data_IF_967476235725
#
_entry.id   IF_967476235725
#
_cell.length_a   1.000
_cell.length_b   1.000
_cell.length_c   1.000
_cell.angle_alpha   90.00
_cell.angle_beta   90.00
_cell.angle_gamma   90.00
#
_symmetry.space_group_name_H-M   'P 1'
#
loop_
_entity.id
_entity.type
_entity.pdbx_description
1 polymer ?
#
# COMPACT_ATOMS: atom_id res chain seq x y z
N UNK A 1 5.10 31.39 -30.48
CA UNK A 1 4.60 31.04 -29.47
C UNK A 1 3.10 30.29 -29.95
N UNK A 2 2.74 28.74 -29.61
CA UNK A 2 1.22 28.74 -29.88
C UNK A 2 0.24 29.24 -28.47
N UNK A 3 -0.77 29.74 -28.91
CA UNK A 3 -1.60 30.04 -27.78
C UNK A 3 -2.70 29.40 -28.31
N UNK A 4 -4.04 28.25 -27.82
CA UNK A 4 -5.09 28.13 -28.35
C UNK A 4 -5.89 28.31 -27.31
N UNK A 5 -6.71 29.31 -27.51
CA UNK A 5 -7.57 29.31 -26.20
C UNK A 5 -9.29 29.41 -26.74
N UNK A 6 -10.23 29.06 -25.69
CA UNK A 6 -11.64 28.92 -25.94
C UNK A 6 -12.43 29.36 -24.83
N UNK A 7 -12.94 30.46 -25.01
CA UNK A 7 -14.42 31.31 -23.34
C UNK A 7 -15.31 30.25 -23.44
N UNK A 8 -15.30 28.83 -24.31
CA UNK A 8 -16.62 27.67 -24.43
C UNK A 8 -15.06 26.30 -24.02
N UNK A 9 -15.58 25.73 -24.67
CA UNK A 9 -14.41 24.17 -24.95
C UNK A 9 -14.08 24.20 -26.04
N UNK A 10 -12.87 23.42 -25.62
CA UNK A 10 -11.70 23.05 -26.75
C UNK A 10 -11.61 22.04 -27.49
N UNK A 11 -11.99 21.54 -28.72
CA UNK A 11 -11.70 20.04 -29.14
C UNK A 11 -10.56 19.87 -30.26
N UNK A 12 -10.04 19.02 -30.00
CA UNK A 12 -9.22 18.96 -31.34
C UNK A 12 -8.55 17.30 -30.84
N UNK A 13 -8.72 16.59 -32.43
CA UNK A 13 -8.42 15.31 -33.08
C UNK A 13 -7.63 14.92 -34.22
N UNK A 14 -6.58 14.80 -33.77
CA UNK A 14 -5.83 13.75 -34.76
C UNK A 14 -5.77 12.29 -34.95
N UNK A 15 -5.68 11.98 -35.78
CA UNK A 15 -5.45 10.23 -36.49
C UNK A 15 -4.60 9.55 -35.72
N UNK A 16 -3.11 10.24 -35.28
CA UNK A 16 -2.11 9.76 -34.49
C UNK A 16 -1.27 10.72 -33.71
N UNK A 17 -0.92 11.16 -33.38
CA UNK A 17 0.27 12.53 -32.75
C UNK A 17 -0.73 13.99 -32.60
N UNK A 18 -0.80 14.21 -31.58
CA UNK A 18 -0.93 16.17 -30.86
C UNK A 18 0.12 16.23 -30.19
N UNK A 19 0.77 17.21 -30.34
CA UNK A 19 2.35 17.63 -29.84
C UNK A 19 1.60 19.39 -29.46
N UNK A 20 1.67 19.64 -28.24
CA UNK A 20 1.54 20.86 -27.47
C UNK A 20 3.34 21.18 -26.78
N UNK A 21 3.91 21.64 -27.72
CA UNK A 21 5.78 21.67 -27.36
C UNK A 21 6.25 22.85 -28.17
N UNK A 22 6.92 23.10 -27.36
CA UNK A 22 7.64 24.39 -28.08
C UNK A 22 8.87 23.76 -29.46
N UNK A 23 8.76 24.90 -30.53
CA UNK A 23 9.87 24.19 -31.48
C UNK A 23 10.97 24.30 -31.09
N UNK A 24 11.73 22.85 -31.18
CA UNK A 24 12.91 22.75 -30.95
C UNK A 24 14.38 23.62 -31.50
N UNK A 25 14.03 24.71 -32.60
CA UNK A 25 14.68 24.96 -33.67
C UNK A 25 15.31 26.52 -33.09
N UNK A 26 14.98 27.17 -31.64
CA UNK A 26 15.06 28.32 -31.54
C UNK A 26 16.19 28.33 -30.41
N UNK A 27 17.59 28.67 -30.93
CA UNK A 27 18.46 28.70 -29.88
C UNK A 27 18.40 29.74 -28.66
N UNK A 28 18.38 29.01 -27.60
CA UNK A 28 18.86 29.56 -26.21
C UNK A 28 18.17 31.09 -25.40
N UNK A 29 16.51 31.19 -26.44
CA UNK A 29 16.17 32.23 -25.79
C UNK A 29 15.04 31.62 -24.58
N UNK A 30 14.60 32.07 -23.57
CA UNK A 30 13.34 31.51 -23.13
C UNK A 30 12.05 32.01 -23.82
N UNK A 31 11.50 30.92 -24.76
CA UNK A 31 10.47 31.33 -25.14
C UNK A 31 9.57 30.71 -24.17
N UNK A 32 8.79 31.16 -23.87
CA UNK A 32 7.60 30.84 -23.00
C UNK A 32 6.28 29.63 -23.63
N UNK A 33 6.11 28.64 -22.99
CA UNK A 33 5.57 27.75 -23.25
C UNK A 33 4.34 27.91 -23.55
N UNK A 34 3.57 26.71 -25.05
CA UNK A 34 2.77 26.84 -25.21
C UNK A 34 1.44 26.48 -24.57
N UNK A 35 0.42 27.14 -24.99
CA UNK A 35 -0.86 26.68 -24.49
C UNK A 35 -2.06 26.22 -25.42
N UNK A 36 -2.43 25.26 -24.52
CA UNK A 36 -3.93 24.66 -24.78
C UNK A 36 -5.01 25.15 -23.69
N UNK A 37 -6.07 26.04 -23.75
CA UNK A 37 -6.77 26.52 -22.93
C UNK A 37 -8.16 26.51 -23.09
N UNK A 38 -8.87 26.30 -22.25
CA UNK A 38 -10.38 26.34 -22.15
C UNK A 38 -10.93 26.78 -21.15
N UNK A 39 -12.11 27.81 -20.88
CA UNK A 39 -13.03 28.21 -19.94
C UNK A 39 -14.02 26.49 -19.24
N UNK A 40 -14.42 26.25 -19.98
CA UNK A 40 -14.97 24.90 -19.82
C UNK A 40 -14.56 23.27 -20.56
N UNK A 41 -14.39 22.60 -21.23
CA UNK A 41 -13.70 21.56 -21.47
C UNK A 41 -12.59 21.68 -22.23
N UNK A 42 -11.15 21.18 -22.07
CA UNK A 42 -10.52 20.61 -23.32
C UNK A 42 -10.69 19.35 -23.67
N UNK A 43 -11.08 18.92 -24.58
CA UNK A 43 -10.86 17.96 -25.32
C UNK A 43 -9.89 17.33 -26.50
N UNK A 44 -9.17 16.51 -26.31
CA UNK A 44 -7.99 16.19 -26.57
C UNK A 44 -8.39 14.30 -27.25
N UNK A 45 -8.28 13.90 -28.54
CA UNK A 45 -8.47 12.74 -28.59
C UNK A 45 -7.15 12.62 -30.33
N UNK A 46 -6.17 11.80 -29.70
CA UNK A 46 -5.28 11.45 -30.82
C UNK A 46 -4.20 10.32 -29.61
N UNK A 47 -3.92 8.97 -30.44
CA UNK A 47 -3.01 8.01 -29.81
C UNK A 47 -1.73 8.51 -28.83
N UNK A 48 -0.84 9.45 -29.10
CA UNK A 48 0.16 10.04 -28.71
C UNK A 48 -0.44 11.49 -28.50
N UNK A 49 -0.24 12.02 -27.22
CA UNK A 49 -0.51 13.25 -26.54
C UNK A 49 1.01 13.76 -25.76
N UNK A 50 1.70 14.44 -26.57
CA UNK A 50 2.90 15.11 -26.25
C UNK A 50 2.70 16.98 -25.54
N UNK A 51 3.12 16.71 -24.58
CA UNK A 51 2.69 17.91 -23.95
C UNK A 51 4.11 18.61 -23.26
N UNK A 52 4.87 19.16 -23.64
CA UNK A 52 5.50 20.46 -22.78
C UNK A 52 5.56 21.58 -22.39
N UNK A 53 4.18 21.95 -22.17
CA UNK A 53 3.38 23.18 -21.90
C UNK A 53 2.13 23.19 -21.11
N UNK A 54 1.04 23.66 -21.14
CA UNK A 54 0.13 24.14 -20.74
C UNK A 54 -1.39 23.40 -21.03
N UNK A 55 -1.39 22.46 -21.00
CA UNK A 55 -3.45 21.88 -21.36
C UNK A 55 -4.13 22.17 -20.26
N UNK A 56 -4.78 23.13 -20.27
CA UNK A 56 -5.83 23.50 -18.73
C UNK A 56 -7.45 24.02 -19.56
N UNK A 57 -8.16 23.19 -18.56
CA UNK A 57 -9.69 24.02 -18.26
C UNK A 57 -9.62 24.57 -16.93
N UNK A 58 -10.42 25.64 -16.95
CA UNK A 58 -10.35 26.76 -15.81
C UNK A 58 -11.71 26.28 -14.92
N UNK A 59 -12.76 25.52 -15.38
CA UNK A 59 -13.96 24.87 -14.96
C UNK A 59 -14.74 24.10 -15.36
N UNK A 60 -14.24 23.58 -16.02
CA UNK A 60 -14.81 22.07 -16.58
C UNK A 60 -13.25 20.78 -16.32
N UNK A 61 -13.49 20.22 -17.38
CA UNK A 61 -12.46 18.66 -17.44
C UNK A 61 -11.37 18.61 -18.41
N UNK A 62 -10.05 18.39 -18.22
CA UNK A 62 -9.28 17.73 -19.37
C UNK A 62 -9.70 16.78 -19.73
N UNK A 63 -10.09 16.40 -20.88
CA UNK A 63 -10.50 14.75 -21.89
C UNK A 63 -9.44 14.43 -22.61
N UNK A 64 -8.57 13.54 -22.17
CA UNK A 64 -7.71 12.99 -23.48
C UNK A 64 -8.28 11.39 -23.77
N UNK A 65 -8.23 11.25 -24.74
CA UNK A 65 -8.72 10.12 -25.36
C UNK A 65 -8.10 9.61 -26.92
N UNK A 66 -8.56 8.23 -27.36
CA UNK A 66 -7.70 7.89 -28.34
C UNK A 66 -9.53 7.39 -28.91
N UNK A 67 -8.86 7.32 -30.25
CA UNK A 67 -10.41 6.46 -31.16
C UNK A 67 -9.76 4.37 -31.12
N UNK A 68 -10.96 3.93 -30.73
CA UNK A 68 -10.32 2.90 -30.99
C UNK A 68 -9.80 1.83 -30.15
N UNK A 69 -9.32 0.87 -29.96
CA UNK A 69 -8.32 -0.34 -29.40
C UNK A 69 -6.85 0.04 -29.88
N UNK A 70 -6.44 0.94 -29.19
CA UNK A 70 -4.99 1.42 -29.28
C UNK A 70 -4.47 1.88 -28.51
N UNK A 71 -3.05 1.61 -28.08
CA UNK A 71 -2.36 1.97 -27.09
C UNK A 71 -2.46 3.62 -26.73
N UNK A 72 -2.70 4.53 -25.54
CA UNK A 72 -2.17 5.47 -25.72
C UNK A 72 -1.40 6.65 -24.83
N UNK A 73 -0.84 6.88 -24.95
CA UNK A 73 0.36 7.47 -24.33
C UNK A 73 0.12 9.24 -24.52
N UNK A 74 0.38 9.38 -22.78
CA UNK A 74 0.25 10.97 -22.77
C UNK A 74 1.63 11.47 -21.95
N UNK A 75 2.47 11.84 -23.23
CA UNK A 75 3.84 12.14 -22.59
C UNK A 75 3.59 13.38 -22.17
N UNK A 76 3.41 14.02 -21.23
CA UNK A 76 3.59 15.30 -20.14
C UNK A 76 4.91 15.78 -19.93
N UNK A 77 5.64 15.48 -20.35
CA UNK A 77 7.52 16.08 -19.67
C UNK A 77 7.54 16.69 -20.04
N UNK A 78 8.01 17.91 -18.42
CA UNK A 78 7.76 19.23 -18.65
C UNK A 78 6.86 20.29 -19.00
N UNK A 79 5.61 19.12 -18.87
CA UNK A 79 4.52 19.86 -18.82
C UNK A 79 3.60 19.74 -17.37
N UNK A 80 1.91 20.59 -17.85
CA UNK A 80 1.05 20.68 -16.79
C UNK A 80 -0.37 20.41 -17.91
N UNK A 81 -0.71 19.71 -17.17
CA UNK A 81 -2.36 19.39 -17.39
C UNK A 81 -3.02 19.50 -15.99
N UNK A 82 -3.95 20.39 -16.29
CA UNK A 82 -4.72 21.14 -15.12
C UNK A 82 -6.90 21.29 -15.06
N UNK A 83 -7.41 20.46 -14.81
CA UNK A 83 -8.37 20.64 -14.51
C UNK A 83 -8.50 21.10 -13.12
N UNK A 84 -8.24 22.23 -12.65
CA UNK A 84 -8.12 22.65 -11.07
C UNK A 84 -9.75 22.56 -10.22
N UNK A 85 -11.07 22.98 -11.53
CA UNK A 85 -11.88 22.87 -10.89
C UNK A 85 -12.97 21.74 -11.18
N UNK A 86 -12.54 20.59 -11.59
CA UNK A 86 -13.24 19.03 -12.54
C UNK A 86 -12.04 18.02 -12.17
N UNK A 87 -12.34 17.91 -13.61
CA UNK A 87 -11.59 16.34 -13.69
C UNK A 87 -10.52 16.40 -15.14
N UNK A 88 -9.16 14.83 -14.69
CA UNK A 88 -8.48 14.67 -15.76
C UNK A 88 -9.23 13.41 -16.08
N UNK A 89 -9.56 13.40 -17.25
CA UNK A 89 -10.38 11.87 -17.77
C UNK A 89 -9.31 11.04 -19.03
N UNK A 90 -8.38 10.76 -18.53
CA UNK A 90 -7.36 9.27 -19.61
C UNK A 90 -8.46 8.56 -20.12
N UNK A 91 -8.60 8.17 -21.44
CA UNK A 91 -9.68 7.37 -21.99
C UNK A 91 -10.87 7.40 -21.22
N UNK A 92 -12.46 7.07 -22.16
CA UNK A 92 -13.37 7.35 -22.15
C UNK A 92 -13.87 6.01 -20.66
N UNK A 93 -14.87 6.12 -19.68
CA UNK A 93 -14.75 5.14 -18.66
C UNK A 93 -15.81 3.61 -19.34
N UNK A 94 -16.23 3.85 -20.47
CA UNK A 94 -17.02 2.78 -21.12
C UNK A 94 -16.21 2.01 -22.24
N UNK A 95 -14.40 2.84 -21.79
CA UNK A 95 -13.53 1.50 -22.61
C UNK A 95 -13.09 0.03 -22.23
N UNK A 96 -13.76 -0.70 -23.50
CA UNK A 96 -13.47 -1.59 -23.11
C UNK A 96 -12.33 -2.96 -23.65
N UNK A 97 -11.66 -2.32 -24.58
CA UNK A 97 -10.51 -2.57 -25.19
C UNK A 97 -9.23 -3.29 -24.22
N UNK A 98 -8.32 -4.06 -25.08
CA UNK A 98 -7.45 -4.38 -24.27
C UNK A 98 -5.74 -3.63 -24.64
N UNK A 99 -5.59 -2.54 -25.25
CA UNK A 99 -4.45 -1.40 -24.98
C UNK A 99 -4.38 -1.16 -24.01
N UNK A 100 -3.10 -0.77 -23.68
CA UNK A 100 -2.70 0.29 -22.29
C UNK A 100 -3.10 1.59 -22.25
N UNK A 101 -2.93 2.23 -21.08
CA UNK A 101 -2.86 3.35 -20.77
C UNK A 101 -1.71 3.79 -20.28
N UNK A 102 -1.10 5.06 -21.11
CA UNK A 102 0.43 5.58 -20.35
C UNK A 102 0.46 6.79 -20.01
N UNK A 103 0.81 7.53 -19.11
CA UNK A 103 1.09 8.37 -18.41
C UNK A 103 2.34 8.72 -17.93
N UNK A 104 3.16 9.73 -18.82
CA UNK A 104 4.30 10.13 -18.14
C UNK A 104 4.79 11.40 -18.17
N UNK A 105 5.32 12.14 -17.16
CA UNK A 105 6.05 13.02 -16.97
C UNK A 105 5.25 14.12 -16.26
N UNK A 106 5.59 15.42 -16.21
CA UNK A 106 5.16 16.76 -16.17
C UNK A 106 4.21 16.58 -14.31
N UNK A 107 2.85 17.97 -14.62
CA UNK A 107 2.05 17.45 -13.51
C UNK A 107 0.79 17.49 -13.92
N UNK A 108 -0.14 16.58 -12.89
CA UNK A 108 -1.46 16.24 -13.22
C UNK A 108 -2.27 17.20 -11.94
N UNK A 109 -2.96 18.59 -12.47
CA UNK A 109 -3.49 19.03 -11.39
C UNK A 109 -4.84 19.47 -11.51
N UNK A 110 -5.97 18.30 -10.68
CA UNK A 110 -7.07 18.48 -10.58
C UNK A 110 -8.35 17.77 -9.12
N UNK A 111 -9.16 17.91 -9.63
CA UNK A 111 -9.93 17.47 -8.34
C UNK A 111 -9.92 16.26 -8.62
N UNK A 112 -10.45 15.29 -9.58
CA UNK A 112 -10.16 14.00 -9.48
C UNK A 112 -9.09 13.65 -10.98
N UNK A 113 -9.07 12.36 -10.81
CA UNK A 113 -7.92 11.97 -12.09
C UNK A 113 -8.47 10.45 -11.98
N UNK A 114 -9.45 10.39 -13.50
CA UNK A 114 -9.88 9.34 -13.60
C UNK A 114 -9.51 8.67 -14.85
N UNK A 115 -8.75 7.33 -14.65
CA UNK A 115 -7.82 6.72 -15.26
C UNK A 115 -8.38 5.01 -15.73
N UNK A 116 -8.48 5.41 -17.05
CA UNK A 116 -9.93 3.73 -17.64
C UNK A 116 -8.87 2.72 -18.57
N UNK A 117 -8.79 1.84 -19.02
CA UNK A 117 -7.82 0.49 -19.46
C UNK A 117 -8.52 -0.65 -20.10
N UNK A 118 -10.14 -0.49 -19.73
CA UNK A 118 -10.56 -1.75 -20.20
C UNK A 118 -10.12 -3.23 -19.88
N UNK A 119 -9.68 -4.06 -20.42
CA UNK A 119 -8.74 -5.22 -20.30
C UNK A 119 -7.18 -4.70 -20.28
N UNK A 120 -6.91 -3.81 -20.72
CA UNK A 120 -5.51 -3.32 -20.53
C UNK A 120 -5.04 -2.82 -18.94
N UNK A 121 -3.43 -2.47 -18.81
CA UNK A 121 -3.10 -1.66 -18.05
C UNK A 121 -2.41 -0.61 -17.60
N UNK A 122 -2.70 0.33 -17.16
CA UNK A 122 -2.56 1.79 -16.70
C UNK A 122 -1.52 1.72 -16.19
N UNK A 123 -0.43 2.87 -16.80
CA UNK A 123 0.94 3.29 -16.24
C UNK A 123 0.83 4.48 -15.97
N UNK A 124 1.04 4.93 -14.62
CA UNK A 124 1.14 6.59 -14.82
C UNK A 124 2.50 6.85 -13.62
N UNK A 125 3.23 7.59 -14.30
CA UNK A 125 5.02 8.07 -13.78
C UNK A 125 4.54 9.48 -13.94
N UNK A 126 4.59 10.49 -12.78
CA UNK A 126 4.20 11.88 -13.06
C UNK A 126 5.09 12.25 -11.79
N UNK A 127 5.19 14.05 -11.84
CA UNK A 127 5.32 14.98 -10.70
C UNK A 127 4.36 15.10 -9.61
N UNK A 128 3.18 16.20 -9.92
CA UNK A 128 2.66 16.46 -8.95
C UNK A 128 1.13 15.90 -9.30
N UNK A 129 0.77 15.26 -8.58
CA UNK A 129 -0.43 14.66 -8.89
C UNK A 129 -1.99 15.12 -7.56
N UNK A 130 -2.49 15.96 -8.15
CA UNK A 130 -3.36 16.29 -6.74
C UNK A 130 -4.80 15.77 -6.93
N UNK A 131 -5.72 15.39 -7.61
CA UNK A 131 -6.57 14.76 -7.60
C UNK A 131 -6.98 13.11 -7.33
N UNK A 132 -7.99 13.09 -6.69
CA UNK A 132 -8.21 12.19 -6.39
C UNK A 132 -8.29 10.83 -7.56
N UNK A 133 -7.41 9.63 -7.52
CA UNK A 133 -7.33 9.02 -8.40
C UNK A 133 -8.14 8.00 -8.30
N UNK A 134 -9.15 7.71 -9.01
CA UNK A 134 -10.21 6.72 -9.87
C UNK A 134 -9.46 5.89 -11.19
N UNK A 135 -9.78 4.65 -10.96
CA UNK A 135 -9.12 3.64 -11.84
C UNK A 135 -10.08 2.40 -11.99
N UNK A 136 -10.07 2.01 -13.18
CA UNK A 136 -10.60 0.81 -14.12
C UNK A 136 -10.00 0.47 -15.12
N UNK A 137 -9.54 -1.05 -15.04
CA UNK A 137 -8.63 -1.46 -15.53
C UNK A 137 -8.41 -3.19 -15.40
N UNK A 138 -7.37 -3.81 -16.09
CA UNK A 138 -6.57 -4.87 -15.34
C UNK A 138 -5.63 -4.61 -14.54
N UNK A 139 -4.79 -3.69 -14.42
CA UNK A 139 -3.90 -3.16 -13.45
C UNK A 139 -3.54 -1.81 -13.47
N UNK A 140 -3.81 -1.23 -12.15
CA UNK A 140 -2.76 0.23 -12.14
C UNK A 140 -1.44 0.29 -11.74
N UNK A 141 -0.68 1.00 -12.23
CA UNK A 141 0.66 1.23 -11.55
C UNK A 141 0.93 2.86 -11.93
N UNK A 142 0.65 3.34 -10.22
CA UNK A 142 1.31 4.61 -10.44
C UNK A 142 2.11 4.94 -9.35
N UNK A 143 2.85 5.96 -9.90
CA UNK A 143 4.27 6.58 -9.23
C UNK A 143 4.19 7.88 -8.96
N UNK A 144 3.87 8.86 -8.46
CA UNK A 144 3.85 9.98 -8.34
C UNK A 144 5.09 10.84 -7.29
N UNK A 145 5.18 11.80 -7.57
CA UNK A 145 6.21 12.84 -6.41
C UNK A 145 5.43 14.43 -6.34
N UNK A 146 4.07 13.34 -5.13
CA UNK A 146 3.47 14.62 -4.63
C UNK A 146 2.98 14.31 -3.14
N UNK A 147 3.04 15.66 -2.46
CA UNK A 147 2.80 15.71 -0.81
C UNK A 147 1.59 14.60 -0.48
N UNK A 148 0.29 14.42 -1.12
CA UNK A 148 -0.45 13.59 -0.91
C UNK A 148 -0.85 12.42 -1.86
N UNK A 149 -0.96 11.19 -2.52
CA UNK A 149 -1.43 10.78 -3.81
C UNK A 149 -2.20 10.15 -3.03
N UNK A 150 -3.92 10.55 -3.35
CA UNK A 150 -5.37 10.16 -3.44
C UNK A 150 -5.83 9.01 -4.06
N UNK A 151 -5.84 8.11 -3.27
CA UNK A 151 -7.01 7.08 -4.14
C UNK A 151 -8.05 6.74 -3.48
N UNK A 152 -8.98 7.17 -4.58
CA UNK A 152 -10.54 6.98 -4.42
C UNK A 152 -10.89 5.33 -4.68
N UNK A 153 -11.74 4.93 -5.88
CA UNK A 153 -12.18 3.84 -6.21
C UNK A 153 -11.27 3.04 -7.06
N UNK A 154 -10.84 2.07 -6.95
CA UNK A 154 -9.90 0.61 -7.56
C UNK A 154 -10.60 -0.06 -7.87
N UNK A 155 -10.86 -0.81 -9.18
CA UNK A 155 -11.91 -1.60 -9.79
C UNK A 155 -10.95 -2.74 -10.48
N UNK A 156 -9.79 -3.01 -10.26
CA UNK A 156 -8.44 -3.87 -10.71
C UNK A 156 -8.65 -5.10 -11.01
N UNK A 157 -8.43 -6.03 -11.71
CA UNK A 157 -8.58 -7.78 -11.84
C UNK A 157 -7.13 -8.23 -11.76
N UNK A 158 -6.22 -7.53 -11.69
CA UNK A 158 -4.58 -7.79 -12.13
C UNK A 158 -4.24 -7.45 -10.68
N UNK A 159 -2.54 -7.08 -10.53
CA UNK A 159 -1.89 -6.93 -9.46
C UNK A 159 -1.45 -5.07 -9.74
N UNK A 160 -2.05 -4.54 -9.16
CA UNK A 160 -1.81 -2.77 -8.90
C UNK A 160 -0.74 -2.25 -7.80
N UNK A 161 0.14 -1.26 -8.30
CA UNK A 161 1.21 -1.12 -7.53
C UNK A 161 0.88 0.57 -7.59
N UNK A 162 1.24 1.25 -6.33
CA UNK A 162 1.12 2.65 -6.03
C UNK A 162 2.60 2.99 -4.67
N UNK A 163 2.77 3.97 -5.79
CA UNK A 163 4.31 4.55 -4.76
C UNK A 163 4.15 6.22 -5.33
N UNK A 164 4.46 6.36 -3.64
CA UNK A 164 4.39 8.30 -3.52
C UNK A 164 5.72 8.31 -3.35
N UNK A 165 6.77 8.70 -3.42
CA UNK A 165 8.06 8.88 -3.54
C UNK A 165 8.41 9.74 -2.68
N UNK A 166 7.74 10.69 -2.87
CA UNK A 166 7.69 12.37 -2.15
C UNK A 166 6.22 12.67 -0.82
N UNK A 167 5.61 11.32 -0.80
CA UNK A 167 4.63 12.44 0.30
C UNK A 167 3.96 10.65 0.65
N UNK A 168 2.52 11.31 1.09
CA UNK A 168 1.89 10.15 1.74
C UNK A 168 0.81 9.64 0.93
N UNK A 169 -0.03 8.66 1.30
CA UNK A 169 -1.08 7.60 0.48
C UNK A 169 -2.20 7.53 0.86
N UNK A 170 -3.45 8.45 0.70
CA UNK A 170 -4.21 8.20 1.54
C UNK A 170 -5.40 7.29 0.37
N UNK A 171 -5.72 6.36 1.40
CA UNK A 171 -6.58 5.49 0.64
C UNK A 171 -8.32 5.82 1.56
N UNK A 172 -8.98 6.41 0.35
CA UNK A 172 -10.28 7.16 0.59
C UNK A 172 -11.75 6.39 0.07
N UNK A 173 -11.18 4.92 -0.46
CA UNK A 173 -12.39 4.28 -0.55
C UNK A 173 -11.45 2.79 -0.39
N UNK A 174 -13.02 2.11 -0.36
CA UNK A 174 -12.61 0.45 -0.50
C UNK A 174 -11.71 0.14 -1.48
N UNK A 175 -11.15 -0.93 -1.36
CA UNK A 175 -10.03 -1.90 -2.47
C UNK A 175 -10.66 -2.89 -2.55
N UNK A 176 -10.77 -3.29 -4.01
CA UNK A 176 -10.55 -4.78 -4.47
C UNK A 176 -9.73 -4.54 -5.30
N UNK A 177 -9.16 -5.98 -5.53
CA UNK A 177 -7.87 -6.24 -6.54
C UNK A 177 -8.15 -7.72 -6.98
N UNK A 178 -8.22 -8.13 -7.83
CA UNK A 178 -8.03 -9.91 -8.06
C UNK A 178 -6.45 -10.44 -8.18
N UNK A 179 -5.37 -9.47 -8.43
CA UNK A 179 -3.66 -9.79 -7.81
C UNK A 179 -2.95 -9.07 -7.05
N UNK A 180 -1.81 -9.25 -7.17
CA UNK A 180 -0.97 -8.46 -5.91
C UNK A 180 -1.17 -7.11 -5.61
N UNK A 181 -1.28 -6.71 -4.20
CA UNK A 181 -1.55 -5.40 -4.24
C UNK A 181 -0.32 -4.61 -2.91
N UNK A 182 0.13 -3.67 -4.05
CA UNK A 182 1.60 -2.51 -3.19
C UNK A 182 1.57 -1.73 -3.32
N UNK A 183 1.65 -1.28 -1.68
CA UNK A 183 1.99 0.77 -1.41
C UNK A 183 2.78 0.58 -1.00
N UNK A 184 3.74 1.68 -1.74
CA UNK A 184 4.98 2.48 -0.83
C UNK A 184 4.95 3.71 -0.65
N UNK A 185 4.83 4.20 0.21
CA UNK A 185 5.04 6.09 0.40
C UNK A 185 6.55 6.30 1.14
N UNK A 186 6.87 7.44 0.73
CA UNK A 186 8.22 7.96 1.75
C UNK A 186 7.38 8.53 2.99
N UNK A 187 6.59 9.01 2.98
CA UNK A 187 5.60 9.20 4.13
C UNK A 187 5.28 7.93 4.28
N UNK A 188 3.53 8.77 5.10
CA UNK A 188 2.72 7.34 5.94
C UNK A 188 1.80 6.89 5.01
N UNK A 189 0.79 6.17 5.08
CA UNK A 189 -0.40 5.48 4.42
C UNK A 189 -1.41 5.34 5.48
N UNK A 190 -2.17 6.44 4.68
CA UNK A 190 -3.25 6.69 5.56
C UNK A 190 -4.91 6.05 4.69
N UNK A 191 -6.04 5.61 5.84
CA UNK A 191 -7.10 5.22 5.44
C UNK A 191 -7.95 6.27 5.80
N UNK A 192 -8.71 6.31 5.40
CA UNK A 192 -9.96 7.46 5.86
C UNK A 192 -11.42 6.82 6.64
N UNK A 193 -12.17 6.94 7.10
CA UNK A 193 -13.38 6.73 7.82
C UNK A 193 -14.34 5.86 7.03
N UNK A 194 -14.18 5.96 5.68
CA UNK A 194 -14.76 5.17 4.50
C UNK A 194 -14.30 4.16 3.92
N UNK A 195 -13.26 3.53 4.76
CA UNK A 195 -12.68 2.17 4.02
C UNK A 195 -13.16 1.49 5.43
N UNK A 196 -13.86 0.71 4.56
CA UNK A 196 -14.28 -0.28 5.50
C UNK A 196 -13.16 -1.92 5.09
N UNK A 197 -12.94 -2.23 3.78
CA UNK A 197 -12.62 -3.42 3.70
C UNK A 197 -11.57 -3.35 2.20
N UNK A 198 -10.03 -4.17 2.35
CA UNK A 198 -9.31 -3.77 1.36
C UNK A 198 -8.84 -5.30 1.10
N UNK A 199 -9.47 -5.79 0.20
CA UNK A 199 -9.53 -7.35 -0.65
C UNK A 199 -8.65 -7.47 -1.86
N UNK A 200 -7.72 -8.49 -1.41
CA UNK A 200 -6.56 -8.62 -2.68
C UNK A 200 -7.11 -10.45 -2.40
N UNK A 201 -7.87 -10.70 -3.67
CA UNK A 201 -8.76 -12.19 -3.98
C UNK A 201 -8.54 -12.14 -5.41
N UNK A 202 -8.18 -13.40 -6.12
CA UNK A 202 -8.67 -13.85 -7.46
C UNK A 202 -10.11 -14.33 -8.26
N UNK A 203 -10.13 -14.08 -9.84
CA UNK A 203 -11.28 -14.59 -10.05
C UNK A 203 -11.64 -15.95 -9.61
N UNK A 204 -10.20 -17.18 -9.14
CA UNK A 204 -11.27 -18.29 -8.84
C UNK A 204 -10.89 -18.32 -7.44
N UNK A 205 -10.99 -17.18 -6.33
CA UNK A 205 -11.07 -17.29 -5.36
C UNK A 205 -9.72 -18.01 -4.07
N UNK A 206 -8.64 -17.44 -5.16
CA UNK A 206 -7.54 -17.84 -3.94
C UNK A 206 -6.92 -16.33 -3.94
N UNK A 207 -6.26 -16.53 -2.55
CA UNK A 207 -6.07 -15.10 -2.16
C UNK A 207 -4.82 -15.10 -2.45
N UNK A 208 -3.94 -13.33 -2.63
CA UNK A 208 -2.79 -12.69 -3.29
C UNK A 208 -2.02 -11.87 -2.01
N UNK A 209 -0.74 -11.54 -2.43
CA UNK A 209 -0.50 -10.62 -1.32
C UNK A 209 -0.98 -9.57 -1.38
N UNK A 210 -0.88 -8.82 -0.18
CA UNK A 210 -0.99 -7.44 0.81
C UNK A 210 0.32 -6.91 0.62
N UNK A 211 0.91 -6.00 0.06
CA UNK A 211 2.04 -5.56 1.08
C UNK A 211 2.26 -3.81 1.12
N UNK A 212 2.15 -3.06 2.17
CA UNK A 212 2.35 -1.98 2.88
C UNK A 212 3.48 -1.34 3.29
N UNK A 213 4.22 -0.67 3.12
CA UNK A 213 5.49 0.13 3.11
C UNK A 213 5.77 1.70 3.33
N UNK A 214 5.16 2.61 4.69
CA UNK A 214 5.54 3.23 4.69
C UNK A 214 6.93 3.87 5.25
N UNK A 215 7.25 5.13 4.81
CA UNK A 215 8.54 5.78 5.68
C UNK A 215 9.51 5.79 4.52
N UNK A 216 9.43 4.64 3.26
CA UNK A 216 10.69 3.55 2.32
C UNK A 216 11.71 5.46 1.82
N UNK A 217 13.24 5.01 1.44
CA UNK A 217 13.97 5.48 0.87
C UNK A 217 13.56 5.25 -0.33
N UNK A 218 12.69 5.26 -1.46
CA UNK A 218 12.37 5.06 -2.82
C UNK A 218 13.84 5.81 -3.46
N UNK A 219 14.10 4.71 -3.97
CA UNK A 219 15.45 5.06 -4.65
C UNK A 219 15.45 5.34 -6.41
N UNK A 220 14.26 4.86 -6.43
CA UNK A 220 13.67 4.62 -8.32
C UNK A 220 13.72 3.05 -8.46
N UNK A 221 12.74 3.27 -9.72
CA UNK A 221 13.20 2.42 -10.34
C UNK A 221 12.86 2.62 -12.47
N UNK A 222 13.36 2.78 -13.22
CA UNK A 222 12.85 2.82 -14.85
C UNK A 222 11.11 2.61 -14.66
N UNK A 223 10.28 3.50 -14.93
CA UNK A 223 8.82 3.43 -15.32
C UNK A 223 8.33 3.65 -13.86
N UNK A 224 7.34 2.62 -13.57
CA UNK A 224 6.35 2.87 -12.68
C UNK A 224 6.73 2.05 -11.36
N UNK A 225 7.63 0.74 -11.31
CA UNK A 225 8.40 0.42 -10.57
C UNK A 225 8.67 0.69 -9.25
N UNK A 226 9.18 0.19 -8.49
CA UNK A 226 9.50 1.23 -6.86
C UNK A 226 10.83 0.56 -6.49
N UNK A 227 11.85 0.66 -6.40
CA UNK A 227 12.95 0.18 -4.82
C UNK A 227 13.13 0.89 -3.92
N UNK A 228 13.60 0.32 -2.93
CA UNK A 228 13.99 1.17 -1.87
C UNK A 228 15.05 0.78 -1.35
N UNK A 229 16.03 1.23 -0.40
CA UNK A 229 16.99 0.40 0.42
C UNK A 229 16.46 0.96 1.71
N UNK A 230 15.82 1.30 2.41
CA UNK A 230 15.67 1.69 3.89
C UNK A 230 14.70 2.49 4.34
N UNK A 231 14.75 3.84 5.61
CA UNK A 231 14.33 4.89 5.89
C UNK A 231 14.03 5.67 5.43
N UNK A 232 13.10 6.31 4.50
CA UNK A 232 13.49 8.09 4.05
C UNK A 232 13.82 8.68 5.62
N UNK A 233 14.34 10.23 4.89
CA UNK A 233 14.22 11.21 5.59
C UNK A 233 13.29 11.52 6.66
N UNK A 234 12.00 11.41 6.76
CA UNK A 234 10.67 11.63 7.07
C UNK A 234 10.19 10.41 7.50
N UNK A 235 10.87 9.51 7.34
CA UNK A 235 9.77 8.19 7.93
C UNK A 235 8.74 7.97 7.73
N UNK A 236 7.59 7.30 8.32
CA UNK A 236 6.15 6.93 7.69
C UNK A 236 5.66 5.61 9.06
N UNK A 237 4.55 6.07 9.12
CA UNK A 237 3.19 5.21 9.09
C UNK A 237 2.51 4.76 8.74
N UNK A 238 2.00 3.47 9.13
CA UNK A 238 0.84 2.47 8.38
C UNK A 238 -0.08 3.72 9.31
N UNK A 239 -1.17 4.22 9.16
CA UNK A 239 -2.40 4.99 10.24
C UNK A 239 -3.77 4.41 9.68
N UNK A 240 -4.45 3.48 10.07
CA UNK A 240 -5.74 3.60 9.89
C UNK A 240 -6.41 3.86 11.02
N UNK A 241 -5.96 4.10 12.16
CA UNK A 241 -7.03 4.91 12.76
C UNK A 241 -8.26 5.86 12.77
N UNK A 242 -7.91 5.96 11.76
CA UNK A 242 -9.12 6.69 11.41
C UNK A 242 -9.97 5.55 10.28
N UNK A 243 -9.94 4.69 10.06
CA UNK A 243 -10.87 3.69 9.18
C UNK A 243 -12.08 3.15 9.72
N UNK A 244 -12.66 2.68 9.04
CA UNK A 244 -14.00 1.94 9.56
C UNK A 244 -13.62 1.23 11.27
N UNK A 245 -13.98 1.09 12.37
CA UNK A 245 -13.86 0.40 13.60
C UNK A 245 -13.81 -1.32 12.99
N UNK A 246 -14.86 -1.53 12.06
CA UNK A 246 -14.79 -3.22 11.47
C UNK A 246 -14.09 -3.30 10.20
N UNK A 247 -12.90 -2.35 10.10
CA UNK A 247 -12.09 -2.24 9.00
C UNK A 247 -11.52 -3.95 8.56
N UNK A 248 -11.39 -4.37 7.28
CA UNK A 248 -11.48 -5.91 7.10
C UNK A 248 -10.04 -5.52 5.67
N UNK A 249 -9.43 -6.07 6.15
CA UNK A 249 -8.25 -6.07 4.84
C UNK A 249 -7.91 -7.84 5.08
N UNK A 250 -8.14 -8.40 4.15
CA UNK A 250 -8.07 -9.54 3.47
C UNK A 250 -7.78 -10.29 1.99
N UNK A 251 -6.17 -10.93 2.28
CA UNK A 251 -5.61 -12.07 1.28
C UNK A 251 -6.06 -13.53 1.77
N UNK A 252 -7.33 -13.46 2.21
CA UNK A 252 -7.86 -15.01 2.37
C UNK A 252 -8.69 -15.37 1.08
N UNK A 253 -8.25 -17.08 0.82
CA UNK A 253 -9.20 -17.59 0.08
C UNK A 253 -10.30 -17.62 0.50
N UNK A 254 -11.57 -17.24 -0.52
CA UNK A 254 -12.77 -17.73 -0.84
C UNK A 254 -13.31 -18.99 -1.19
N UNK A 255 -12.63 -19.85 -2.23
CA UNK A 255 -12.79 -20.91 -2.77
C UNK A 255 -11.90 -22.05 -2.41
N UNK A 256 -12.56 -23.29 -1.87
CA UNK A 256 -12.10 -24.29 -1.58
C UNK A 256 -10.76 -25.29 -2.39
N UNK A 257 -9.65 -25.19 -1.37
CA UNK A 257 -8.66 -25.80 -1.28
C UNK A 257 -7.40 -24.34 -2.14
N UNK A 258 -7.88 -23.31 -2.21
CA UNK A 258 -7.03 -22.33 -2.12
C UNK A 258 -6.15 -22.01 -1.57
N UNK A 259 -5.15 -21.64 -1.30
CA UNK A 259 -4.26 -20.84 -0.71
C UNK A 259 -4.32 -19.34 -0.19
N UNK A 260 -4.57 -18.72 0.93
CA UNK A 260 -4.43 -17.08 0.83
C UNK A 260 -2.96 -16.59 0.59
N UNK A 261 -3.32 -15.29 0.15
CA UNK A 261 -1.94 -14.42 0.49
C UNK A 261 -1.62 -13.79 1.39
N UNK A 262 0.02 -13.90 1.41
CA UNK A 262 0.84 -13.36 2.53
C UNK A 262 0.32 -11.57 2.48
N UNK A 263 0.72 -11.03 4.11
CA UNK A 263 0.54 -9.45 4.13
C UNK A 263 1.28 -8.80 4.93
N UNK A 264 2.24 -8.39 4.68
CA UNK A 264 3.43 -7.79 4.93
C UNK A 264 2.79 -5.59 5.39
N UNK A 265 3.06 -5.19 6.63
CA UNK A 265 3.01 -4.21 7.10
C UNK A 265 4.59 -3.14 7.22
N UNK A 266 5.09 -2.82 6.87
CA UNK A 266 6.05 -1.55 7.30
C UNK A 266 5.82 -0.55 7.15
N UNK A 267 6.78 -0.27 8.48
CA UNK A 267 7.00 1.25 8.95
C UNK A 267 8.11 1.55 9.33
N UNK A 268 8.94 1.95 9.15
CA UNK A 268 10.29 2.93 8.91
C UNK A 268 10.00 4.08 10.04
N UNK A 269 10.59 3.98 10.67
CA UNK A 269 10.86 5.86 11.69
C UNK A 269 12.19 6.18 11.53
N UNK A 270 12.28 7.28 11.32
CA UNK A 270 13.52 8.19 11.12
C UNK A 270 13.60 9.30 12.64
N UNK A 271 12.30 9.59 12.60
CA UNK A 271 12.36 9.94 14.28
C UNK A 271 10.72 10.66 14.91
N UNK A 272 10.96 10.87 15.54
CA UNK A 272 9.78 11.22 16.79
C UNK A 272 8.41 10.03 16.60
N UNK A 273 7.14 10.08 16.27
CA UNK A 273 6.25 9.22 16.53
C UNK A 273 6.28 8.75 15.03
N UNK A 274 7.05 8.39 13.83
CA UNK A 274 7.33 7.64 12.87
C UNK A 274 7.20 5.87 13.19
N UNK A 275 7.26 5.54 12.19
CA UNK A 275 7.34 4.00 12.10
C UNK A 275 5.93 3.07 13.00
N UNK A 276 5.21 3.80 13.32
CA UNK A 276 4.18 3.35 14.07
C UNK A 276 3.08 2.38 13.03
N UNK A 277 2.44 1.26 13.48
CA UNK A 277 1.32 0.68 12.47
C UNK A 277 -0.17 0.79 13.52
N UNK A 278 -0.96 1.74 12.88
CA UNK A 278 -2.13 1.66 14.16
C UNK A 278 -3.72 1.28 13.34
N UNK A 279 -3.96 0.34 13.58
CA UNK A 279 -4.81 -0.18 13.46
C UNK A 279 -6.39 0.08 14.16
N UNK A 280 -7.76 0.07 13.42
CA UNK A 280 -8.99 -0.17 14.58
C UNK A 280 -8.38 -1.19 15.51
N UNK A 281 -8.99 -1.20 16.69
CA UNK A 281 -9.49 -2.37 17.85
C UNK A 281 -10.49 -3.50 17.03
N UNK A 282 -11.30 -2.93 16.75
CA UNK A 282 -12.16 -3.64 15.68
C UNK A 282 -11.75 -4.55 14.79
N UNK A 283 -10.72 -4.07 14.20
CA UNK A 283 -10.26 -4.54 12.71
C UNK A 283 -10.00 -6.02 12.86
N UNK A 284 -9.98 -6.16 11.33
CA UNK A 284 -8.87 -7.69 11.13
C UNK A 284 -8.45 -7.56 9.64
N UNK A 285 -7.57 -8.79 10.07
CA UNK A 285 -5.99 -9.25 9.17
C UNK A 285 -6.57 -10.41 8.79
N UNK A 286 -7.00 -10.73 7.63
CA UNK A 286 -7.55 -12.68 7.27
C UNK A 286 -6.44 -13.05 6.31
N UNK A 287 -5.41 -13.50 6.47
CA UNK A 287 -4.62 -14.35 5.54
C UNK A 287 -5.05 -15.91 5.48
N UNK A 288 -5.99 -16.15 5.77
CA UNK A 288 -6.26 -17.92 5.71
C UNK A 288 -6.71 -18.38 4.59
N UNK A 289 -6.43 -19.54 4.22
CA UNK A 289 -6.96 -20.66 3.31
C UNK A 289 -7.49 -20.95 3.59
N UNK A 290 -8.53 -21.96 2.43
CA UNK A 290 -9.47 -22.40 2.58
C UNK A 290 -9.84 -23.96 2.63
N UNK A 291 -10.49 -24.47 2.87
CA UNK A 291 -10.22 -25.84 2.92
C UNK A 291 -9.14 -26.81 3.57
N UNK A 292 -8.21 -27.35 2.39
CA UNK A 292 -7.25 -27.80 2.50
C UNK A 292 -5.35 -26.53 1.89
N UNK A 293 -6.15 -25.80 1.44
CA UNK A 293 -5.29 -24.73 1.21
C UNK A 293 -4.76 -24.14 2.16
N UNK A 294 -3.46 -23.67 2.06
CA UNK A 294 -2.08 -23.11 3.29
C UNK A 294 -2.49 -21.65 3.23
N UNK A 295 -2.83 -21.20 4.51
CA UNK A 295 -3.07 -19.91 4.94
C UNK A 295 -1.27 -18.78 4.70
N UNK A 296 -2.02 -18.09 4.40
CA UNK A 296 -0.56 -16.93 4.16
C UNK A 296 0.25 -16.05 5.46
N UNK A 297 1.04 -15.79 5.54
CA UNK A 297 1.59 -15.61 6.40
C UNK A 297 1.55 -13.93 6.81
N UNK A 298 1.93 -13.40 7.69
CA UNK A 298 1.70 -12.22 8.26
C UNK A 298 2.70 -11.20 8.83
N UNK A 299 3.29 -10.48 8.28
CA UNK A 299 4.70 -10.13 8.71
C UNK A 299 4.00 -8.04 9.40
N UNK A 300 4.58 -7.55 10.54
CA UNK A 300 4.12 -6.35 11.16
C UNK A 300 5.22 -6.06 11.63
N UNK A 301 6.31 -4.91 10.79
CA UNK A 301 7.06 -4.28 10.94
C UNK A 301 6.96 -2.94 11.55
N UNK A 302 7.15 -2.42 12.90
CA UNK A 302 6.96 -1.31 13.42
C UNK A 302 8.40 -0.51 14.08
N UNK A 303 8.97 0.25 13.33
CA UNK A 303 9.80 1.09 13.37
C UNK A 303 9.97 1.99 14.95
N UNK A 304 8.49 2.36 15.17
CA UNK A 304 8.57 3.26 16.33
C UNK A 304 9.28 3.12 17.84
N UNK A 305 9.53 4.28 18.51
CA UNK A 305 9.84 3.96 19.97
C UNK A 305 9.13 5.11 20.72
N UNK A 306 7.78 5.29 19.93
CA UNK A 306 6.77 5.64 20.86
C UNK A 306 6.21 4.70 22.00
N UNK A 307 5.66 5.51 22.83
CA UNK A 307 4.58 4.57 23.57
C UNK A 307 3.99 3.58 23.23
N UNK A 308 3.54 3.72 21.97
CA UNK A 308 2.63 2.85 21.30
C UNK A 308 2.99 2.80 19.77
N UNK A 309 4.04 1.45 19.25
CA UNK A 309 4.51 1.65 18.15
C UNK A 309 3.45 0.41 17.17
N UNK A 310 2.84 -0.63 17.77
CA UNK A 310 1.90 -1.52 16.78
C UNK A 310 0.68 -1.91 17.45
N UNK A 311 -0.19 -1.38 17.52
CA UNK A 311 -1.37 -1.14 17.86
C UNK A 311 -2.38 -2.15 16.16
N UNK A 312 -3.07 -3.60 16.63
CA UNK A 312 -3.95 -4.55 15.79
C UNK A 312 -5.03 -4.94 16.68
N UNK A 313 -5.87 -5.07 15.47
CA UNK A 313 -6.94 -6.14 15.33
C UNK A 313 -7.15 -7.20 15.85
N UNK A 314 -7.98 -7.95 15.37
CA UNK A 314 -7.97 -9.60 14.71
C UNK A 314 -7.18 -10.25 13.63
N UNK A 315 -6.21 -11.21 14.06
CA UNK A 315 -5.60 -11.86 13.18
C UNK A 315 -5.75 -13.05 12.74
N UNK A 316 -5.51 -13.46 11.57
CA UNK A 316 -5.62 -15.05 10.91
C UNK A 316 -4.46 -15.08 9.79
N UNK A 317 -3.56 -16.07 10.39
CA UNK A 317 -2.58 -16.30 9.18
C UNK A 317 -2.03 -17.71 9.27
N UNK A 318 -1.01 -18.10 8.97
CA UNK A 318 -0.03 -19.47 9.20
C UNK A 318 1.21 -19.16 9.92
N UNK A 319 1.80 -17.66 9.73
CA UNK A 319 2.95 -17.22 10.47
C UNK A 319 2.76 -16.30 10.62
N UNK A 320 2.07 -15.69 11.90
CA UNK A 320 2.36 -14.14 12.30
C UNK A 320 3.31 -13.50 13.64
N UNK A 321 3.88 -12.33 12.39
CA UNK A 321 5.66 -12.14 13.14
C UNK A 321 5.05 -10.46 13.33
N UNK A 322 5.17 -10.25 14.21
CA UNK A 322 4.53 -8.75 14.75
C UNK A 322 6.22 -8.09 15.72
N UNK A 323 6.53 -7.38 15.12
CA UNK A 323 7.90 -6.42 16.05
C UNK A 323 7.42 -5.38 15.87
N UNK A 324 7.70 -4.73 17.47
CA UNK A 324 8.41 -3.00 17.05
C UNK A 324 9.96 -2.83 17.01
N UNK A 325 10.12 -3.27 15.45
CA UNK A 325 11.74 -2.78 15.42
C UNK A 325 11.99 -2.29 13.96
N UNK A 326 12.69 -1.25 13.70
CA UNK A 326 13.09 -0.98 12.57
C UNK A 326 12.89 -1.74 11.45
N UNK A 327 12.11 -1.68 10.39
CA UNK A 327 12.40 -2.50 9.01
C UNK A 327 13.95 -2.37 8.24
N UNK A 328 13.76 -3.99 7.95
CA UNK A 328 15.53 -3.48 7.75
C UNK A 328 15.03 -4.68 6.22
N UNK A 329 16.57 -4.77 5.35
CA UNK A 329 15.91 -5.28 4.67
C UNK A 329 17.29 -6.78 4.54
N UNK A 330 16.65 -7.93 4.53
CA UNK A 330 17.40 -9.25 4.59
C UNK A 330 18.22 -9.12 2.70
N UNK A 331 19.56 -9.00 3.09
CA UNK A 331 20.05 -9.03 1.30
C UNK A 331 21.43 -7.81 1.66
N UNK A 332 22.06 -7.88 0.45
CA UNK A 332 22.51 -6.74 0.27
C UNK A 332 22.52 -5.32 -0.48
N UNK A 333 21.14 -5.53 -0.62
CA UNK A 333 20.55 -4.47 -1.80
C UNK A 333 19.28 -3.79 -1.26
N UNK A 334 18.50 -3.44 -2.80
CA UNK A 334 17.62 -2.61 -2.74
C UNK A 334 16.55 -4.09 -2.39
N UNK A 335 15.20 -3.58 -2.00
CA UNK A 335 13.74 -4.43 -2.22
C UNK A 335 12.87 -3.89 -3.64
N UNK A 336 12.88 -4.68 -4.79
CA UNK A 336 12.50 -3.99 -5.75
C UNK A 336 11.25 -4.63 -6.09
N UNK A 337 10.07 -3.59 -6.38
CA UNK A 337 8.78 -4.45 -7.37
C UNK A 337 9.54 -3.74 -9.12
N UNK A 338 8.94 -4.92 -9.42
CA UNK A 338 9.07 -4.23 -11.12
C UNK A 338 7.18 -3.39 -11.57
N UNK A 339 7.68 -2.64 -12.81
CA UNK A 339 5.98 -1.94 -13.56
C UNK A 339 5.00 -2.40 -13.63
N UNK A 340 4.91 -4.01 -12.91
CA UNK A 340 3.93 -5.13 -12.52
C UNK A 340 3.52 -5.03 -10.96
N UNK A 341 3.92 -4.74 -10.79
CA UNK A 341 3.75 -4.50 -8.54
C UNK A 341 4.36 -6.26 -8.23
N UNK A 342 4.96 -6.65 -8.98
CA UNK A 342 5.76 -8.07 -8.85
C UNK A 342 6.86 -7.62 -7.69
N UNK A 343 7.36 -8.58 -7.10
CA UNK A 343 8.69 -8.42 -6.36
C UNK A 343 9.38 -9.37 -7.22
N UNK A 344 10.74 -8.19 -7.64
CA UNK A 344 11.83 -9.05 -8.64
C UNK A 344 13.04 -9.00 -7.93
N UNK A 345 13.05 -9.11 -6.41
CA UNK A 345 14.48 -8.84 -5.79
C UNK A 345 14.38 -10.14 -4.63
N UNK A 346 15.66 -10.66 -4.92
CA UNK A 346 15.74 -11.89 -4.11
C UNK A 346 15.73 -11.08 -2.61
N UNK A 347 15.73 -9.64 -2.45
CA UNK A 347 15.83 -9.04 -0.63
C UNK A 347 14.39 -9.04 -0.63
N UNK A 348 13.99 -9.13 1.05
CA UNK A 348 13.25 -9.09 1.46
C UNK A 348 12.67 -8.21 2.42
N UNK A 349 11.77 -7.86 2.86
CA UNK A 349 11.83 -6.83 4.20
C UNK A 349 12.12 -8.11 5.78
N UNK A 350 12.52 -7.46 6.52
CA UNK A 350 13.06 -8.52 7.68
C UNK A 350 13.03 -7.63 8.86
N UNK A 351 12.63 -7.84 10.47
CA UNK A 351 12.85 -7.13 11.42
C UNK A 351 14.47 -7.03 11.52
N UNK A 352 14.73 -5.86 11.99
CA UNK A 352 16.37 -5.72 12.58
C UNK A 352 16.58 -6.49 13.57
N UNK A 353 17.37 -6.73 14.29
CA UNK A 353 18.05 -7.84 15.00
C UNK A 353 17.66 -6.80 16.54
N UNK A 354 17.34 -5.58 16.05
CA UNK A 354 17.38 -4.41 17.38
C UNK A 354 15.26 -4.27 18.34
N UNK A 355 15.06 -4.85 19.13
CA UNK A 355 14.06 -4.39 19.50
C UNK A 355 13.94 -3.16 19.77
N UNK A 356 12.79 -2.19 19.42
CA UNK A 356 12.64 -0.84 19.96
C UNK A 356 11.67 -0.62 21.11
N UNK A 357 11.60 0.26 21.81
CA UNK A 357 10.94 0.58 22.96
C UNK A 357 9.67 0.83 22.67
N UNK A 358 8.93 0.63 21.25
CA UNK A 358 7.75 0.89 21.37
C UNK A 358 6.59 -0.16 21.40
N UNK A 359 5.70 0.11 22.31
CA UNK A 359 4.68 -1.08 22.85
C UNK A 359 4.13 -1.33 21.35
N UNK A 360 3.64 -2.70 21.84
CA UNK A 360 2.75 -3.71 20.77
C UNK A 360 1.37 -4.26 22.07
N UNK A 361 0.19 -4.02 21.04
CA UNK A 361 -1.15 -3.89 21.21
C UNK A 361 -1.74 -4.48 20.21
N UNK A 362 -2.25 -6.19 20.50
CA UNK A 362 -2.71 -7.34 20.21
C UNK A 362 -4.42 -7.42 20.25
N UNK A 363 -5.13 -7.28 19.54
CA UNK A 363 -6.58 -8.11 20.10
C UNK A 363 -6.81 -9.55 20.38
N UNK A 364 -6.87 -10.11 19.22
CA UNK A 364 -6.61 -11.87 18.82
C UNK A 364 -5.71 -12.33 17.78
N UNK A 365 -4.80 -13.52 18.17
CA UNK A 365 -4.07 -14.06 17.42
C UNK A 365 -4.49 -15.31 16.71
N UNK A 366 -5.12 -15.81 15.67
CA UNK A 366 -5.55 -17.43 15.10
C UNK A 366 -3.68 -17.93 14.37
N UNK A 367 -2.87 -17.95 14.75
CA UNK A 367 -1.77 -18.55 13.59
C UNK A 367 -1.98 -20.39 13.30
N UNK A 368 -2.02 -21.02 12.48
CA UNK A 368 -2.09 -22.39 11.67
C UNK A 368 -0.34 -22.92 12.03
N UNK A 369 0.54 -21.96 11.96
CA UNK A 369 1.75 -22.39 12.38
C UNK A 369 2.28 -21.60 13.71
N UNK A 370 3.14 -20.39 13.94
CA UNK A 370 3.98 -19.53 14.39
C UNK A 370 3.15 -18.31 14.84
N UNK A 371 3.23 -18.03 15.98
CA UNK A 371 3.37 -16.52 16.50
C UNK A 371 4.68 -16.25 17.33
N UNK A 372 4.83 -14.73 16.88
CA UNK A 372 5.92 -14.19 17.19
C UNK A 372 5.79 -12.62 17.24
N UNK A 373 5.57 -12.24 19.17
CA UNK A 373 5.86 -11.21 19.29
C UNK A 373 6.82 -9.75 19.61
N UNK A 374 7.36 -9.34 19.68
CA UNK A 374 8.55 -8.28 19.72
C UNK A 374 7.98 -7.04 19.93
N UNK A 375 8.42 -6.46 21.26
CA UNK A 375 7.94 -5.11 21.51
C UNK A 375 8.48 -4.20 22.70
N UNK A 376 8.65 -3.56 23.20
CA UNK A 376 9.02 -2.46 24.34
C UNK A 376 8.18 -3.14 25.73
N UNK A 377 7.16 -2.63 25.36
CA UNK A 377 5.50 -3.14 26.15
C UNK A 377 4.98 -3.70 25.20
N UNK A 378 4.58 -5.41 25.82
CA UNK A 378 3.79 -6.22 25.07
C UNK A 378 2.02 -6.54 25.80
N UNK A 379 0.66 -6.07 24.88
CA UNK A 379 -0.01 -6.28 25.35
C UNK A 379 -1.06 -7.55 24.88
N UNK A 380 -1.47 -8.33 24.85
CA UNK A 380 -2.49 -8.89 24.13
C UNK A 380 -3.67 -9.26 25.10
N UNK A 381 -5.05 -8.75 24.41
CA UNK A 381 -6.14 -8.39 24.87
C UNK A 381 -7.51 -9.68 24.77
N UNK A 382 -7.24 -10.34 23.93
CA UNK A 382 -7.77 -11.88 23.77
C UNK A 382 -7.10 -12.86 23.28
N UNK A 383 -7.33 -13.93 23.21
CA UNK A 383 -6.70 -15.37 22.79
C UNK A 383 -5.44 -15.42 21.88
N UNK A 384 -4.43 -16.05 21.81
CA UNK A 384 -3.58 -16.98 20.94
C UNK A 384 -3.21 -17.84 20.69
N UNK A 385 -4.25 -18.43 19.63
CA UNK A 385 -4.45 -19.74 19.15
C UNK A 385 -3.48 -20.23 17.95
N UNK A 386 -2.73 -21.29 18.52
CA UNK A 386 -1.73 -21.37 17.05
C UNK A 386 -1.59 -23.28 17.09
N UNK A 387 -1.63 -23.61 16.34
CA UNK A 387 -1.06 -25.29 16.12
C UNK A 387 0.30 -25.20 16.42
N UNK A 388 1.29 -24.58 16.09
CA UNK A 388 3.10 -24.50 16.75
C UNK A 388 3.28 -23.77 17.46
N UNK A 389 4.33 -22.98 17.87
CA UNK A 389 5.18 -22.15 18.77
C UNK A 389 3.77 -20.80 18.78
N UNK A 390 4.20 -20.00 19.84
CA UNK A 390 4.05 -19.19 20.51
C UNK A 390 5.15 -18.20 21.01
N UNK A 391 5.95 -17.11 20.36
CA UNK A 391 6.92 -16.37 21.26
C UNK A 391 6.76 -15.23 21.24
N UNK A 392 6.63 -14.43 22.78
CA UNK A 392 6.82 -13.28 23.11
C UNK A 392 7.97 -12.51 23.52
N UNK A 393 8.51 -11.86 23.32
CA UNK A 393 9.52 -11.08 24.03
C UNK A 393 9.16 -9.56 24.23
N UNK A 394 8.69 -9.18 25.72
CA UNK A 394 8.71 -7.55 26.00
C UNK A 394 9.90 -7.16 26.60
N UNK A 395 10.11 -5.94 25.95
CA UNK A 395 11.62 -5.30 27.06
C UNK A 395 11.21 -4.59 28.12
N UNK A 396 9.99 -4.60 28.48
CA UNK A 396 9.49 -4.05 29.58
C UNK A 396 8.28 -5.13 30.28
N UNK A 397 6.95 -4.66 29.89
CA UNK A 397 6.32 -5.21 31.00
C UNK A 397 5.18 -6.37 29.58
N UNK A 398 5.16 -7.58 29.73
CA UNK A 398 4.16 -8.43 29.06
C UNK A 398 2.97 -8.81 29.74
N UNK A 399 2.11 -8.34 29.20
CA UNK A 399 0.54 -8.21 29.84
C UNK A 399 -0.19 -9.37 29.23
N UNK A 400 -1.04 -10.13 29.24
CA UNK A 400 -1.70 -11.31 28.64
C UNK A 400 -3.05 -11.05 29.29
N UNK A 401 -3.71 -10.41 28.56
CA UNK A 401 -5.53 -10.74 28.88
C UNK A 401 -6.06 -11.53 28.23
N UNK A 402 -6.00 -12.77 27.51
CA UNK A 402 -6.51 -13.71 26.65
C UNK A 402 -5.97 -15.07 27.43
N UNK A 403 -6.47 -16.28 26.37
CA UNK A 403 -5.86 -17.45 26.77
C UNK A 403 -4.69 -17.61 25.50
N UNK A 404 -3.38 -18.48 25.85
CA UNK A 404 -2.28 -18.52 24.83
C UNK A 404 -2.23 -20.16 24.71
N UNK A 405 -3.06 -20.58 24.01
CA UNK A 405 -2.89 -21.57 23.33
C UNK A 405 -2.00 -22.21 22.02
N UNK A 406 -1.25 -23.57 22.56
CA UNK A 406 -0.26 -24.04 21.71
C UNK A 406 -0.25 -25.66 21.47
N UNK A 407 -1.17 -26.02 20.12
CA UNK A 407 -1.79 -26.91 19.65
C UNK A 407 -0.47 -28.43 18.87
N UNK A 408 0.90 -28.07 20.18
CA UNK A 408 2.05 -29.05 19.53
C UNK A 408 3.14 -28.44 19.69
N UNK A 409 3.48 -26.83 19.60
CA UNK A 409 4.90 -26.08 19.83
C UNK A 409 5.17 -26.02 21.03
N UNK A 410 6.23 -24.84 21.41
CA UNK A 410 6.93 -24.77 22.42
C UNK A 410 6.65 -23.53 22.77
N UNK A 411 5.78 -23.03 23.98
CA UNK A 411 5.46 -21.66 24.49
C UNK A 411 6.49 -20.69 25.27
N UNK A 412 6.87 -19.72 24.73
CA UNK A 412 8.15 -18.76 25.52
C UNK A 412 7.01 -17.19 25.40
N UNK A 413 7.49 -16.69 27.17
CA UNK A 413 7.42 -15.87 27.60
C UNK A 413 8.60 -14.89 27.91
N UNK A 414 8.80 -13.68 27.71
CA UNK A 414 10.09 -12.87 28.02
C UNK A 414 9.51 -11.67 28.64
N UNK A 415 10.13 -11.38 29.56
CA UNK A 415 9.76 -9.78 30.30
C UNK A 415 11.03 -9.55 30.54
N UNK A 416 11.21 -8.15 30.76
CA UNK A 416 12.44 -7.63 31.19
C UNK A 416 12.39 -7.09 32.47
N UNK A 417 10.81 -6.75 32.34
CA UNK A 417 10.32 -6.32 33.87
C UNK A 417 9.76 -7.35 34.45
N UNK A 418 7.98 -7.50 34.16
CA UNK A 418 7.17 -8.68 34.82
C UNK A 418 5.63 -8.81 33.66
N UNK A 419 5.59 -9.99 33.69
CA UNK A 419 4.80 -10.64 33.27
C UNK A 419 3.09 -11.34 34.14
N UNK A 420 2.15 -9.92 33.65
CA UNK A 420 1.11 -9.65 33.87
C UNK A 420 -0.01 -10.41 33.47
N UNK A 421 -0.75 -11.67 33.98
CA UNK A 421 -2.22 -11.90 33.69
C UNK A 421 -3.15 -10.87 34.33
N UNK A 422 -4.52 -10.35 33.08
CA UNK A 422 -5.36 -9.39 33.52
C UNK A 422 -6.60 -9.97 33.49
N UNK A 423 -6.90 -11.12 32.76
CA UNK A 423 -7.76 -11.68 32.41
C UNK A 423 -8.63 -13.14 33.01
N UNK A 424 -9.55 -13.45 32.92
CA UNK A 424 -10.65 -14.70 34.47
C UNK A 424 -9.67 -15.58 33.79
N UNK A 425 -9.11 -15.98 32.73
CA UNK A 425 -8.17 -16.87 32.34
C UNK A 425 -6.80 -16.64 32.31
N UNK A 426 -5.95 -16.66 33.19
CA UNK A 426 -4.90 -16.10 34.00
C UNK A 426 -3.68 -16.81 32.94
N UNK A 427 -3.88 -16.99 32.35
CA UNK A 427 -2.67 -17.80 31.10
C UNK A 427 -3.38 -19.52 31.39
N UNK A 428 -3.90 -19.95 30.20
CA UNK A 428 -4.32 -21.37 30.31
C UNK A 428 -3.13 -21.62 28.97
N UNK A 429 -2.16 -22.49 29.53
CA UNK A 429 -1.25 -23.31 28.91
C UNK A 429 -1.82 -24.58 28.26
N UNK A 430 -2.24 -25.20 27.22
CA UNK A 430 -2.60 -26.60 26.87
C UNK A 430 -1.68 -26.82 25.97
N UNK A 431 -0.30 -27.65 26.24
CA UNK A 431 0.59 -28.29 25.05
C UNK A 431 -0.21 -29.79 25.13
N UNK A 432 -1.01 -30.02 23.85
CA UNK A 432 -2.01 -31.21 23.77
C UNK A 432 -0.75 -32.36 23.60
N UNK A 433 -1.19 -33.30 23.97
CA UNK A 433 -0.62 -34.34 24.34
C UNK A 433 -0.40 -35.60 23.19
N UNK A 434 -0.88 -35.04 21.71
CA UNK A 434 -0.98 -36.01 20.31
C UNK A 434 0.13 -35.76 19.68
N UNK A 435 1.64 -34.64 19.78
CA UNK A 435 2.34 -34.52 19.25
C UNK A 435 3.86 -34.65 19.69
N UNK A 436 3.54 -34.88 20.92
CA UNK A 436 5.17 -34.67 21.88
C UNK A 436 5.14 -33.44 22.52
N UNK A 437 4.59 -33.20 23.88
CA UNK A 437 4.99 -31.68 24.52
C UNK A 437 5.81 -30.48 24.12
N UNK A 438 5.48 -29.11 23.82
CA UNK A 438 6.10 -28.10 24.09
C UNK A 438 7.05 -27.48 24.77
N UNK A 439 8.15 -27.57 24.96
CA UNK A 439 8.78 -26.50 26.12
C UNK A 439 8.10 -25.31 26.17
N UNK A 440 7.95 -24.97 27.81
CA UNK A 440 7.44 -23.78 27.91
C UNK A 440 8.57 -23.25 28.65
N UNK A 441 8.68 -22.03 28.26
CA UNK A 441 9.89 -20.98 29.32
C UNK A 441 8.66 -19.83 29.45
N UNK A 442 8.99 -19.21 31.17
CA UNK A 442 8.58 -18.50 31.22
C UNK A 442 9.17 -17.78 32.05
N UNK A 443 9.71 -16.15 31.69
CA UNK A 443 11.12 -15.70 32.56
C UNK A 443 10.14 -14.37 32.20
N UNK A 444 10.94 -13.49 33.89
CA UNK A 444 10.50 -12.35 34.03
C UNK A 444 11.55 -11.86 35.46
N UNK A 445 11.87 -10.39 34.66
CA UNK A 445 13.16 -9.78 35.67
C UNK A 445 14.15 -9.96 34.90
N UNK A 446 14.99 -8.74 35.68
CA UNK A 446 16.35 -8.59 34.97
C UNK A 446 17.20 -9.57 35.08
N UNK A 447 17.61 -10.68 34.25
CA UNK A 447 18.78 -11.16 33.86
C UNK A 447 20.05 -10.47 34.53
N UNK A 448 20.35 -9.43 35.51
CA UNK A 448 21.13 -8.64 35.38
C UNK A 448 22.70 -9.15 35.00
#
# INVERSE_FOLDING_TARGET
MGTISSSGALSISAGGNLTNAASVHAPAISVPAPSMTAVRDVNLQAANIVNTGTISSTSGNVNLVTAGDQVMNVNNTGGTVSAVNGAINVRDSGYSGLSNTNVVGGDLLSQQLNLNSGGGTINVNVGQLTGTVNSTGTAVHVKAATGDLKLGSQDLSGDPLFVNDSGDIHINSNVFVGEDLTYVASGDIIASSAVTNISAVDVNGKGTNITMIAGANVTGSDGVGASFTGASATGGNVDFSAASSSLYISSAATANLNAGGNQTYAAYSSQGSKGQILMPTGSTMNAQGNGSGASGNILVLGGSSSATAITLGTITGQNVQIASSQPSIAGSGAVTYDGTGVLTSTNVLARDNSIANGAVQVQQITGTSSVSIDGGNVSTFGPILTTGSVAITARGNLTVGGSLVTNGGPLTLVAENSIVSSGSQAIYISTSSNSGGGNILIAAGAAS
#
